data_IF_741354875009
#
_entry.id   IF_741354875009
#
_cell.length_a   1.000
_cell.length_b   1.000
_cell.length_c   1.000
_cell.angle_alpha   90.00
_cell.angle_beta   90.00
_cell.angle_gamma   90.00
#
_symmetry.space_group_name_H-M   'P 1'
#
loop_
_entity.id
_entity.type
_entity.pdbx_description
1 polymer ?
#
# COMPACT_ATOMS: atom_id res chain seq x y z
N UNK A 1 -19.04 -7.31 -19.18
CA UNK A 1 -17.80 -6.64 -18.83
C UNK A 1 -17.00 -7.18 -17.42
N UNK A 2 -15.59 -7.86 -17.98
CA UNK A 2 -14.64 -8.49 -17.44
C UNK A 2 -13.71 -7.58 -15.81
N UNK A 3 -14.32 -7.70 -15.13
CA UNK A 3 -13.20 -6.93 -13.96
C UNK A 3 -11.53 -7.23 -13.95
N UNK A 4 -10.77 -6.91 -14.58
CA UNK A 4 -9.47 -7.73 -14.23
C UNK A 4 -8.94 -6.98 -13.01
N UNK A 5 -8.82 -8.04 -12.32
CA UNK A 5 -7.53 -8.11 -10.77
C UNK A 5 -6.81 -7.75 -11.27
N UNK A 6 -5.40 -6.97 -10.93
CA UNK A 6 -4.17 -7.79 -10.80
C UNK A 6 -3.65 -7.71 -9.44
N UNK A 7 -3.10 -9.07 -9.43
CA UNK A 7 -2.05 -8.98 -8.18
C UNK A 7 -0.58 -9.54 -8.50
N UNK A 8 -0.34 -8.46 -7.63
CA UNK A 8 1.21 -7.27 -7.63
C UNK A 8 1.70 -7.78 -6.32
N UNK A 9 3.19 -8.30 -6.48
CA UNK A 9 4.10 -8.62 -5.35
C UNK A 9 5.38 -8.02 -5.42
N UNK A 10 5.84 -7.25 -4.67
CA UNK A 10 6.84 -6.48 -4.29
C UNK A 10 7.73 -6.91 -3.16
N UNK A 11 8.91 -7.01 -3.96
CA UNK A 11 10.19 -7.58 -2.63
C UNK A 11 10.74 -6.36 -2.40
N UNK A 12 11.51 -5.97 -1.46
CA UNK A 12 12.11 -5.56 -0.57
C UNK A 12 12.91 -5.33 0.57
N UNK A 13 14.20 -5.00 0.57
CA UNK A 13 15.13 -5.44 1.08
C UNK A 13 15.79 -4.35 2.27
N UNK A 14 14.68 -3.70 3.11
CA UNK A 14 15.32 -2.35 3.55
C UNK A 14 16.30 -2.89 4.89
N UNK A 15 17.13 -1.54 5.39
CA UNK A 15 17.79 -2.13 6.24
C UNK A 15 17.61 -1.91 7.71
N UNK A 16 16.33 -1.39 7.94
CA UNK A 16 15.79 -1.29 9.19
C UNK A 16 13.82 -1.57 8.94
N UNK A 17 13.13 -1.58 9.99
CA UNK A 17 11.77 -1.93 9.85
C UNK A 17 11.19 -0.26 9.43
N UNK A 18 11.54 0.94 10.16
CA UNK A 18 11.03 2.11 10.00
C UNK A 18 11.74 2.18 8.27
N UNK A 19 12.59 1.96 8.02
CA UNK A 19 13.35 2.53 6.69
C UNK A 19 12.64 1.75 5.84
N UNK A 20 11.75 0.52 5.61
CA UNK A 20 10.78 -0.76 5.36
C UNK A 20 9.50 0.24 4.76
N UNK A 21 8.99 0.37 6.31
CA UNK A 21 7.61 1.56 6.14
C UNK A 21 8.02 2.52 5.55
N UNK A 22 8.76 3.35 5.29
CA UNK A 22 8.87 4.37 4.83
C UNK A 22 8.82 3.95 2.91
N UNK A 23 9.33 3.36 3.26
CA UNK A 23 9.39 2.72 1.06
C UNK A 23 8.11 2.39 1.10
N UNK A 24 7.81 1.60 1.40
CA UNK A 24 6.11 0.89 1.30
C UNK A 24 5.21 2.31 1.11
N UNK A 25 5.25 3.18 2.04
CA UNK A 25 4.47 4.60 1.90
C UNK A 25 4.75 5.50 0.64
N UNK A 26 5.94 5.22 0.80
CA UNK A 26 6.30 6.01 -0.65
C UNK A 26 5.99 5.16 -2.05
N UNK A 27 5.78 4.07 -2.08
CA UNK A 27 5.27 3.22 -2.89
C UNK A 27 4.12 2.71 -3.06
N UNK A 28 3.14 3.04 -2.43
CA UNK A 28 1.88 3.29 -2.32
C UNK A 28 1.31 4.49 -2.18
N UNK A 29 1.98 5.68 -2.54
CA UNK A 29 2.10 6.87 -2.79
C UNK A 29 1.84 7.20 -4.56
N UNK A 30 3.12 6.73 -4.58
CA UNK A 30 2.99 6.75 -6.38
C UNK A 30 2.33 5.74 -7.35
N UNK A 31 1.81 4.61 -6.61
CA UNK A 31 0.77 3.55 -6.84
C UNK A 31 -0.16 4.60 -7.28
N UNK A 32 -0.60 5.13 -6.08
CA UNK A 32 -2.57 6.14 -6.13
C UNK A 32 -1.64 7.41 -6.93
N UNK A 33 -0.68 7.62 -7.52
CA UNK A 33 -0.52 8.97 -8.62
C UNK A 33 -0.93 8.61 -9.49
N UNK A 34 0.31 7.36 -9.97
CA UNK A 34 -0.42 6.60 -11.04
C UNK A 34 -1.71 5.78 -11.69
N UNK A 35 -2.20 5.21 -10.94
CA UNK A 35 -3.49 4.72 -10.64
C UNK A 35 -4.28 5.06 -10.81
N UNK A 36 -5.60 4.96 -11.31
CA UNK A 36 -7.36 5.66 -10.98
C UNK A 36 -7.84 4.62 -10.11
N UNK A 37 -7.38 3.45 -9.93
CA UNK A 37 -8.11 2.25 -9.78
C UNK A 37 -8.25 1.98 -7.95
N UNK A 38 -9.19 1.78 -7.34
CA UNK A 38 -9.38 1.54 -6.40
C UNK A 38 -8.87 0.41 -5.59
N UNK A 39 -7.93 0.14 -4.28
CA UNK A 39 -6.96 -1.00 -4.16
C UNK A 39 -7.51 -0.84 -2.90
N UNK A 40 -6.73 -2.46 -1.66
CA UNK A 40 -6.40 -2.44 -0.62
C UNK A 40 -5.38 -3.09 -0.72
N UNK A 41 -4.33 -2.31 0.28
CA UNK A 41 -3.17 -2.75 0.86
C UNK A 41 -3.34 -3.59 2.21
N UNK A 42 -3.08 -4.97 2.07
CA UNK A 42 -3.00 -6.03 3.37
C UNK A 42 -1.81 -6.55 3.16
N UNK A 43 -1.02 -6.64 4.14
CA UNK A 43 0.34 -7.31 4.50
C UNK A 43 -0.62 -8.82 5.21
N UNK A 44 0.18 -10.11 4.77
CA UNK A 44 -0.01 -11.85 5.37
C UNK A 44 -2.09 -11.47 5.27
N UNK A 45 -2.93 -10.75 4.66
CA UNK A 45 -4.75 -10.78 5.65
C UNK A 45 -4.63 -10.30 6.62
N UNK A 46 -3.72 -10.06 7.40
CA UNK A 46 -3.97 -10.13 8.85
C UNK A 46 -4.33 -8.75 9.21
N UNK A 47 -3.98 -7.49 8.43
CA UNK A 47 -4.43 -6.44 8.81
C UNK A 47 -4.61 -5.25 7.47
N UNK A 48 -5.61 -4.58 7.31
CA UNK A 48 -5.50 -3.60 6.13
C UNK A 48 -4.62 -2.15 6.68
N UNK A 49 -4.00 -2.31 5.70
CA UNK A 49 -2.53 -1.05 6.02
C UNK A 49 -3.40 0.46 5.44
N UNK A 50 -3.86 0.52 4.07
CA UNK A 50 -4.01 1.18 3.55
C UNK A 50 -4.92 1.12 2.50
N UNK A 51 -5.89 2.11 2.46
CA UNK A 51 -7.12 1.95 1.35
C UNK A 51 -7.04 3.12 0.31
N UNK A 52 -7.50 2.75 -0.98
CA UNK A 52 -7.91 3.90 -1.60
C UNK A 52 -9.14 3.92 -2.46
N UNK A 53 -9.90 4.60 -2.39
CA UNK A 53 -11.47 4.29 -2.50
C UNK A 53 -11.50 5.84 -3.03
N UNK A 54 -12.91 6.64 -3.06
CA UNK A 54 -13.83 7.67 -3.77
C UNK A 54 -13.36 8.52 -3.07
N UNK A 55 -12.55 8.70 -1.79
CA UNK A 55 -12.14 9.47 -1.17
C UNK A 55 -10.71 9.87 -0.82
N UNK A 56 -10.14 8.93 -1.95
CA UNK A 56 -8.58 9.27 -2.15
C UNK A 56 -7.89 7.89 -1.38
N UNK A 57 -6.46 8.29 -1.33
CA UNK A 57 -5.64 7.47 -0.33
C UNK A 57 -5.76 7.50 0.89
N UNK A 58 -5.73 6.40 1.93
CA UNK A 58 -5.91 6.77 3.38
C UNK A 58 -4.72 5.26 3.66
N UNK A 59 -3.85 5.93 4.92
CA UNK A 59 -3.14 4.68 5.63
C UNK A 59 -3.97 4.88 6.99
N UNK A 60 -4.31 3.76 7.06
CA UNK A 60 -5.25 3.17 8.53
C UNK A 60 -4.37 2.74 9.61
N UNK A 61 -2.85 2.44 9.55
CA UNK A 61 -1.96 2.06 10.20
C UNK A 61 -0.42 2.71 10.06
N UNK A 62 0.55 3.08 10.93
CA UNK A 62 1.51 3.84 10.94
C UNK A 62 2.55 2.22 10.96
N UNK A 63 3.59 2.08 10.39
CA UNK A 63 4.31 1.26 11.04
C UNK A 63 5.53 1.88 12.44
N UNK A 64 5.68 3.35 11.55
CA UNK A 64 6.80 4.04 12.86
C UNK A 64 6.39 4.15 14.01
N UNK A 65 6.98 3.91 14.54
CA UNK A 65 7.03 4.07 16.45
C UNK A 65 7.00 5.39 16.90
N UNK A 66 6.20 5.91 16.99
CA UNK A 66 5.75 7.59 17.70
C UNK A 66 7.06 7.49 18.82
#
# INVERSE_FOLDING_TARGET
>A
MWTVGARCYAFMRPSTYDDGWRDVERFVNLLAEHFSQRFVLSFEYSSIYAVRDEQGLRFLKSGLAT
#
